data_IF_714694950138
#
_entry.id   IF_714694950138
#
_cell.length_a   1.000
_cell.length_b   1.000
_cell.length_c   1.000
_cell.angle_alpha   90.00
_cell.angle_beta   90.00
_cell.angle_gamma   90.00
#
_symmetry.space_group_name_H-M   'P 1'
#
loop_
_entity.id
_entity.type
_entity.pdbx_description
1 polymer ?
#
# COMPACT_ATOMS: atom_id res chain seq x y z
N UNK A 1 -4.14 11.10 7.48
CA UNK A 1 -2.72 11.51 7.94
C UNK A 1 -1.67 11.00 7.33
N UNK A 2 -0.78 9.43 6.95
CA UNK A 2 0.32 9.94 6.06
C UNK A 2 0.36 10.58 4.47
N UNK A 3 -0.22 10.19 3.84
CA UNK A 3 -1.36 11.17 3.04
C UNK A 3 -0.63 12.39 2.84
N UNK A 4 -1.17 13.12 4.09
CA UNK A 4 -0.87 14.32 4.31
C UNK A 4 0.29 15.01 4.94
N UNK A 5 1.32 13.99 5.65
CA UNK A 5 2.76 14.04 5.13
C UNK A 5 3.68 13.69 4.63
N UNK A 6 3.53 14.04 3.47
CA UNK A 6 4.10 13.93 2.05
C UNK A 6 4.84 12.47 1.78
N UNK A 7 4.41 11.42 2.52
CA UNK A 7 5.17 10.33 2.37
C UNK A 7 4.72 9.64 0.68
N UNK A 8 5.88 9.11 0.12
CA UNK A 8 5.37 8.35 -0.97
C UNK A 8 4.54 6.97 -0.72
N UNK A 9 4.40 6.41 -0.05
CA UNK A 9 3.84 5.17 0.41
C UNK A 9 4.00 4.25 1.45
N UNK A 10 3.08 3.35 2.19
CA UNK A 10 3.56 2.45 2.94
C UNK A 10 3.01 1.33 2.63
N UNK A 11 3.84 0.74 3.60
CA UNK A 11 4.34 -0.91 3.59
C UNK A 11 3.74 -1.87 4.90
N UNK A 12 2.48 -2.28 4.12
CA UNK A 12 2.39 -3.35 5.62
C UNK A 12 2.62 -4.81 6.29
N UNK A 13 2.26 -5.20 7.14
CA UNK A 13 3.07 -7.04 7.05
C UNK A 13 1.90 -7.57 6.37
N UNK A 14 0.77 -7.32 5.36
CA UNK A 14 -0.30 -7.63 4.43
C UNK A 14 0.75 -8.54 3.63
N UNK A 15 0.20 -9.88 3.69
CA UNK A 15 0.86 -10.85 2.77
C UNK A 15 -0.05 -10.70 1.17
N UNK A 16 0.18 -10.39 0.06
CA UNK A 16 -0.41 -10.19 -1.68
C UNK A 16 0.76 -9.39 -2.38
N UNK A 17 -0.02 -9.58 -3.39
CA UNK A 17 0.47 -8.88 -4.67
C UNK A 17 0.12 -7.96 -4.65
N UNK A 18 1.29 -6.82 -5.41
CA UNK A 18 0.97 -5.64 -6.02
C UNK A 18 1.20 -5.66 -7.51
N UNK A 19 0.03 -5.53 -8.14
CA UNK A 19 -0.82 -5.24 -9.25
C UNK A 19 -0.36 -4.25 -10.12
N UNK A 20 -0.05 -3.94 -11.15
CA UNK A 20 -0.63 -2.18 -11.82
C UNK A 20 -1.90 -2.31 -12.20
N UNK A 21 -2.25 -0.99 -11.66
CA UNK A 21 -3.48 -0.19 -11.91
C UNK A 21 -4.28 -0.81 -10.24
N UNK A 22 -3.59 -1.15 -9.05
CA UNK A 22 -3.67 -1.59 -7.38
C UNK A 22 -3.26 0.10 -6.72
N UNK A 23 -3.96 0.47 -5.75
CA UNK A 23 -3.54 1.32 -5.09
C UNK A 23 -1.94 1.20 -5.42
N UNK A 24 -1.28 2.40 -5.42
CA UNK A 24 0.06 2.73 -5.30
C UNK A 24 0.51 3.25 -4.14
N UNK A 25 -0.28 3.24 -3.55
CA UNK A 25 1.18 3.93 -2.29
C UNK A 25 0.60 2.81 -0.83
N UNK A 26 -0.18 2.30 -1.02
CA UNK A 26 -0.14 0.35 -0.17
C UNK A 26 0.54 -0.78 -0.66
N UNK A 27 1.67 -0.89 -0.51
CA UNK A 27 2.44 -2.17 -0.94
C UNK A 27 2.60 -3.10 0.29
N UNK A 28 1.97 -4.43 -0.33
CA UNK A 28 1.86 -5.79 0.43
C UNK A 28 3.10 -6.34 0.57
N UNK A 29 3.87 -7.25 1.65
CA UNK A 29 4.64 -7.81 1.31
C UNK A 29 5.05 -9.25 1.74
N UNK A 30 5.85 -9.76 0.83
CA UNK A 30 6.09 -11.29 0.46
C UNK A 30 6.82 -11.69 2.03
N UNK A 31 6.30 -12.24 2.49
CA UNK A 31 7.20 -12.73 4.21
C UNK A 31 7.63 -14.00 4.08
N UNK A 32 9.13 -13.25 4.15
CA UNK A 32 10.45 -14.18 4.16
C UNK A 32 10.64 -15.02 4.98
N UNK A 33 11.12 -16.69 4.54
CA UNK A 33 11.13 -17.67 5.44
C UNK A 33 12.46 -18.03 5.51
N UNK A 34 13.30 -18.90 6.40
CA UNK A 34 14.71 -19.03 6.28
C UNK A 34 14.94 -19.84 5.01
N UNK A 35 14.07 -20.98 4.94
CA UNK A 35 14.06 -22.00 3.87
C UNK A 35 14.10 -21.34 2.31
N UNK A 36 13.39 -20.22 2.22
CA UNK A 36 12.21 -19.27 0.88
C UNK A 36 11.08 -20.56 0.28
N UNK A 37 10.96 -21.09 1.12
CA UNK A 37 9.90 -22.20 0.55
C UNK A 37 8.67 -21.09 0.20
N UNK A 38 8.26 -20.02 0.66
CA UNK A 38 7.12 -19.27 0.71
C UNK A 38 7.19 -18.46 -0.92
N UNK A 39 8.63 -17.78 -1.00
CA UNK A 39 9.03 -17.00 -1.73
C UNK A 39 8.44 -18.14 -3.42
N UNK A 40 8.97 -19.28 -3.39
CA UNK A 40 9.05 -20.27 -4.43
C UNK A 40 7.33 -20.42 -4.93
N UNK A 41 6.13 -19.98 -3.87
CA UNK A 41 5.16 -20.17 -4.13
C UNK A 41 4.59 -18.54 -4.73
N UNK A 42 5.36 -17.68 -4.13
CA UNK A 42 5.14 -16.00 -4.70
C UNK A 42 5.32 -16.07 -6.26
N UNK A 43 6.21 -16.46 -7.20
CA UNK A 43 6.96 -16.60 -8.17
C UNK A 43 5.93 -17.06 -8.91
N UNK A 44 5.27 -17.94 -8.41
CA UNK A 44 4.14 -18.93 -9.63
C UNK A 44 2.97 -18.16 -9.48
N UNK A 45 2.38 -17.24 -8.91
CA UNK A 45 1.19 -16.32 -8.76
C UNK A 45 0.38 -17.08 -8.27
N UNK A 46 0.33 -17.97 -6.94
CA UNK A 46 -0.49 -18.74 -6.50
C UNK A 46 -2.11 -18.12 -6.49
N UNK A 47 -3.10 -18.68 -7.14
CA UNK A 47 -4.62 -18.65 -7.39
C UNK A 47 -5.15 -18.50 -6.23
N UNK A 48 -4.98 -18.48 -5.35
CA UNK A 48 -5.50 -18.58 -3.69
C UNK A 48 -5.34 -17.53 -2.90
N UNK A 49 -3.98 -16.36 -3.66
CA UNK A 49 -3.66 -15.20 -2.81
C UNK A 49 -4.56 -14.16 -3.86
N UNK A 50 -4.89 -14.60 -4.79
CA UNK A 50 -5.78 -13.47 -5.65
C UNK A 50 -6.76 -13.15 -5.41
N UNK A 51 -7.71 -14.04 -4.77
CA UNK A 51 -8.87 -13.98 -4.53
C UNK A 51 -9.23 -13.25 -2.75
N UNK A 52 -7.87 -12.85 -2.22
CA UNK A 52 -7.87 -12.23 -0.87
C UNK A 52 -8.06 -11.08 -1.13
N UNK A 53 -9.26 -10.22 -0.65
CA UNK A 53 -9.25 -8.47 -0.78
C UNK A 53 -8.33 -7.53 0.02
N UNK A 54 -8.24 -6.78 -1.43
CA UNK A 54 -6.96 -5.59 -0.51
C UNK A 54 -7.53 -5.17 0.47
N UNK A 55 -6.80 -4.53 1.48
CA UNK A 55 -7.07 -3.39 2.36
C UNK A 55 -6.79 -2.01 1.83
N UNK A 56 -7.65 -0.74 1.20
CA UNK A 56 -7.09 -0.09 0.25
C UNK A 56 -7.24 0.91 1.91
N UNK A 57 -6.03 2.13 1.71
CA UNK A 57 -6.20 3.21 2.98
C UNK A 57 -6.99 4.12 1.89
N UNK A 58 -8.08 4.54 1.83
CA UNK A 58 -8.68 5.65 1.17
C UNK A 58 -8.42 6.54 2.77
N UNK A 59 -7.30 7.87 1.69
CA UNK A 59 -7.73 9.08 2.89
C UNK A 59 -8.77 9.46 2.51
N UNK A 60 -9.33 9.63 3.54
CA UNK A 60 -10.03 11.05 4.14
C UNK A 60 -9.54 11.83 2.88
N UNK A 61 -10.03 12.50 2.10
CA UNK A 61 -9.67 13.82 1.28
C UNK A 61 -9.93 14.65 2.23
N UNK A 62 -8.76 15.60 2.83
CA UNK A 62 -8.43 17.05 3.56
C UNK A 62 -9.97 18.09 2.80
N UNK A 63 -11.09 18.35 3.16
CA UNK A 63 -11.86 19.24 2.19
C UNK A 63 -11.27 20.32 2.19
N UNK A 64 -11.44 21.11 0.43
CA UNK A 64 -10.51 21.80 -0.13
C UNK A 64 -10.23 23.01 0.27
N UNK A 65 -11.50 23.46 1.86
CA UNK A 65 -11.27 24.94 2.71
C UNK A 65 -9.58 24.53 3.45
N UNK A 66 -8.72 23.52 3.76
CA UNK A 66 -7.81 23.67 4.37
C UNK A 66 -6.50 23.52 3.52
N UNK A 67 -6.50 23.94 2.47
CA UNK A 67 -4.97 23.85 1.59
C UNK A 67 -4.99 25.23 1.26
N UNK A 68 -5.18 25.96 1.60
CA UNK A 68 -5.37 28.27 1.57
C UNK A 68 -4.76 28.46 3.07
N UNK A 69 -4.51 27.55 4.05
CA UNK A 69 -3.85 28.02 5.27
C UNK A 69 -2.07 28.05 5.49
N UNK A 70 -1.34 27.22 4.91
CA UNK A 70 -0.21 27.37 4.53
C UNK A 70 0.59 28.02 3.75
N UNK A 71 0.13 28.95 2.93
CA UNK A 71 1.08 29.78 1.68
C UNK A 71 0.92 31.39 2.42
N UNK A 72 0.85 31.46 3.60
CA UNK A 72 1.01 32.72 4.39
C UNK A 72 2.17 32.98 5.45
N UNK A 73 3.10 32.15 5.51
CA UNK A 73 4.35 32.39 6.36
C UNK A 73 5.09 31.81 5.72
N UNK A 74 6.16 32.78 4.54
CA UNK A 74 7.40 33.26 4.53
C UNK A 74 7.71 34.42 4.65
#
# INVERSE_FOLDING_TARGET
>A
MLREHNFAGVCSAYGGYNFPGDDPFHLQRLHGDPCMMRIKNWTTVDPRKRRVPRVSFQASRPNDKQLHAFEATV
#
